data_IF_819562968108
#
_entry.id   IF_819562968108
#
_cell.length_a   1.000
_cell.length_b   1.000
_cell.length_c   1.000
_cell.angle_alpha   90.00
_cell.angle_beta   90.00
_cell.angle_gamma   90.00
#
_symmetry.space_group_name_H-M   'P 1'
#
loop_
_entity.id
_entity.type
_entity.pdbx_description
1 polymer ?
#
# COMPACT_ATOMS: atom_id res chain seq x y z
N UNK A 1 -20.12 -20.53 21.41
CA UNK A 1 -18.53 -20.31 21.35
C UNK A 1 -18.14 -20.08 20.14
N UNK A 2 -19.11 -19.04 19.28
CA UNK A 2 -18.27 -18.80 17.90
C UNK A 2 -18.25 -17.37 17.24
N UNK A 3 -18.89 -16.37 17.79
CA UNK A 3 -18.57 -15.19 17.33
C UNK A 3 -18.12 -14.39 17.99
N UNK A 4 -17.17 -14.08 18.66
CA UNK A 4 -16.45 -13.08 19.18
C UNK A 4 -14.92 -13.49 18.67
N UNK A 5 -14.84 -14.69 17.70
CA UNK A 5 -13.44 -14.88 17.20
C UNK A 5 -13.83 -14.36 15.94
N UNK A 6 -15.42 -14.20 15.67
CA UNK A 6 -15.52 -13.75 13.85
C UNK A 6 -14.97 -12.42 13.70
N UNK A 7 -14.72 -11.58 14.72
CA UNK A 7 -14.77 -10.02 14.93
C UNK A 7 -13.17 -9.85 14.32
N UNK A 8 -12.21 -10.61 14.98
CA UNK A 8 -10.76 -10.26 14.46
C UNK A 8 -10.67 -10.77 12.93
N UNK A 9 -11.22 -11.98 12.66
CA UNK A 9 -10.84 -12.76 11.42
C UNK A 9 -11.44 -12.20 10.17
N UNK A 10 -12.60 -11.08 10.43
CA UNK A 10 -13.55 -10.42 9.55
C UNK A 10 -12.39 -9.11 9.48
N UNK A 11 -11.98 -8.45 10.42
CA UNK A 11 -10.90 -7.33 10.81
C UNK A 11 -9.33 -7.48 9.54
N UNK A 12 -9.28 -8.75 9.52
CA UNK A 12 -8.22 -9.05 9.18
C UNK A 12 -8.73 -9.38 7.61
N UNK A 13 -9.73 -10.20 7.40
CA UNK A 13 -10.17 -10.49 5.73
C UNK A 13 -10.55 -8.58 5.18
N UNK A 14 -11.37 -8.25 5.81
CA UNK A 14 -11.81 -6.64 5.13
C UNK A 14 -10.49 -5.62 5.07
N UNK A 15 -9.56 -5.63 6.08
CA UNK A 15 -8.18 -5.36 5.56
C UNK A 15 -7.24 -5.67 3.73
N UNK A 16 -7.57 -7.27 4.50
CA UNK A 16 -7.06 -7.88 2.65
C UNK A 16 -8.25 -7.33 1.51
N UNK A 17 -9.15 -7.42 1.51
CA UNK A 17 -10.16 -7.19 0.84
C UNK A 17 -9.70 -5.51 -0.02
N UNK A 18 -9.70 -4.56 1.24
CA UNK A 18 -9.30 -3.32 0.46
C UNK A 18 -7.79 -3.02 -0.05
N UNK A 19 -7.03 -4.09 0.97
CA UNK A 19 -5.69 -4.33 -0.33
C UNK A 19 -5.49 -4.54 -1.55
N UNK A 20 -6.52 -5.66 -1.57
CA UNK A 20 -6.80 -6.81 -2.93
C UNK A 20 -7.44 -5.23 -4.06
N UNK A 21 -8.48 -4.90 -3.49
CA UNK A 21 -9.04 -3.86 -4.10
C UNK A 21 -8.41 -2.88 -4.67
N UNK A 22 -7.53 -2.33 -3.85
CA UNK A 22 -6.07 -1.96 -4.43
C UNK A 22 -4.89 -1.78 -5.35
N UNK A 23 -5.06 -3.16 -5.91
CA UNK A 23 -3.87 -4.06 -6.37
C UNK A 23 -4.51 -3.64 -8.21
N UNK A 24 -5.65 -3.59 -8.26
CA UNK A 24 -5.88 -3.14 -9.75
C UNK A 24 -5.63 -1.15 -9.64
N UNK A 25 -6.16 -0.75 -8.75
CA UNK A 25 -6.03 0.72 -8.90
C UNK A 25 -4.38 1.25 -8.89
N UNK A 26 -3.63 0.17 -8.52
CA UNK A 26 -1.90 0.57 -8.29
C UNK A 26 -1.59 0.23 -9.72
N UNK A 27 -2.00 -0.70 -10.14
CA UNK A 27 -1.81 -1.07 -12.30
C UNK A 27 -2.21 0.21 -12.52
N UNK A 28 -2.97 0.51 -12.96
CA UNK A 28 -3.45 1.72 -13.71
C UNK A 28 -2.82 3.08 -13.52
N UNK A 29 -2.31 3.30 -11.99
CA UNK A 29 -1.61 4.34 -12.05
C UNK A 29 -0.01 3.75 -12.34
N UNK A 30 0.66 2.88 -12.34
CA UNK A 30 1.79 1.98 -12.94
C UNK A 30 1.81 2.01 -14.55
N UNK A 31 0.35 1.69 -14.81
CA UNK A 31 0.86 1.68 -16.50
C UNK A 31 0.77 3.51 -16.83
N UNK A 32 0.39 4.50 -16.22
CA UNK A 32 0.88 5.80 -16.40
C UNK A 32 2.34 6.01 -16.51
N UNK A 33 2.94 5.59 -15.28
CA UNK A 33 4.44 5.85 -15.28
C UNK A 33 5.59 4.64 -16.66
N UNK A 34 4.68 3.61 -16.79
CA UNK A 34 5.61 3.11 -17.57
C UNK A 34 5.03 3.57 -19.18
N UNK A 35 4.07 4.76 -19.35
CA UNK A 35 4.03 4.65 -20.73
C UNK A 35 4.54 6.33 -20.67
N UNK A 36 4.67 6.84 -19.92
CA UNK A 36 5.37 7.94 -19.93
C UNK A 36 6.86 8.01 -19.86
N UNK A 37 7.21 6.89 -19.01
CA UNK A 37 8.99 6.49 -19.23
C UNK A 37 9.48 5.98 -20.68
N UNK A 38 8.76 5.21 -21.32
CA UNK A 38 8.57 4.73 -22.96
C UNK A 38 7.98 5.62 -23.85
N UNK A 39 7.51 6.83 -23.09
CA UNK A 39 7.09 7.91 -24.38
C UNK A 39 8.87 8.64 -24.19
N UNK A 40 9.23 9.67 -23.00
CA UNK A 40 10.45 10.05 -23.06
C UNK A 40 11.38 9.35 -23.37
N UNK A 41 11.46 8.00 -23.49
CA UNK A 41 12.93 7.06 -23.46
C UNK A 41 12.80 7.32 -25.26
N UNK A 42 11.69 7.57 -25.96
CA UNK A 42 11.38 7.32 -27.72
C UNK A 42 11.84 9.19 -27.75
N UNK A 43 11.03 9.88 -27.31
CA UNK A 43 11.60 11.47 -27.63
C UNK A 43 13.17 11.71 -27.41
N UNK A 44 13.77 11.01 -26.07
CA UNK A 44 15.02 10.87 -25.83
C UNK A 44 15.70 10.41 -27.30
N UNK A 45 15.52 9.14 -27.48
CA UNK A 45 16.07 8.75 -28.69
C UNK A 45 16.06 9.42 -30.24
N UNK A 46 15.41 9.78 -30.23
CA UNK A 46 14.97 10.70 -31.35
C UNK A 46 15.98 11.94 -31.51
N UNK A 47 16.27 12.47 -30.65
CA UNK A 47 17.45 13.43 -30.43
C UNK A 47 18.61 12.98 -30.86
N UNK A 48 18.92 11.65 -29.76
CA UNK A 48 20.38 10.66 -29.94
C UNK A 48 20.49 10.15 -31.62
N UNK A 49 19.59 9.52 -32.59
CA UNK A 49 19.42 9.68 -33.32
C UNK A 49 19.57 10.57 -34.60
N UNK A 50 18.76 11.55 -34.09
CA UNK A 50 19.12 13.01 -35.39
C UNK A 50 20.67 13.61 -34.62
N UNK A 51 20.76 13.77 -34.05
CA UNK A 51 21.98 14.85 -33.52
C UNK A 51 23.21 14.45 -32.77
N UNK A 52 22.74 13.09 -32.08
CA UNK A 52 23.93 12.56 -30.97
C UNK A 52 24.74 11.28 -32.10
N UNK A 53 24.14 10.70 -32.62
CA UNK A 53 24.59 9.29 -33.19
C UNK A 53 25.20 9.72 -34.65
N UNK A 54 25.04 10.84 -35.24
CA UNK A 54 25.90 11.01 -35.90
C UNK A 54 26.72 11.96 -35.92
N UNK A 55 28.03 11.31 -35.87
CA UNK A 55 29.21 11.63 -36.09
C UNK A 55 30.05 13.13 -35.12
N UNK A 56 30.46 12.20 -34.25
CA UNK A 56 31.98 12.88 -33.65
C UNK A 56 31.64 13.97 -32.84
N UNK A 57 30.45 14.79 -33.01
CA UNK A 57 30.20 16.01 -32.41
C UNK A 57 30.81 16.59 -31.30
N UNK A 58 31.28 17.44 -30.54
CA UNK A 58 31.74 17.96 -29.48
C UNK A 58 30.44 19.12 -28.83
N UNK A 59 30.68 19.16 -27.59
CA UNK A 59 29.79 19.79 -26.56
C UNK A 59 29.53 20.87 -27.27
N UNK A 60 29.57 21.53 -27.76
CA UNK A 60 30.06 22.76 -28.32
C UNK A 60 28.82 23.00 -29.19
N UNK A 61 29.39 21.94 -30.47
CA UNK A 61 28.13 21.98 -31.33
C UNK A 61 26.44 21.10 -31.14
N UNK A 62 26.68 20.01 -30.49
CA UNK A 62 25.54 19.99 -29.59
C UNK A 62 24.88 21.44 -29.09
N UNK A 63 25.61 21.76 -28.49
CA UNK A 63 24.54 22.74 -27.41
C UNK A 63 24.08 23.79 -28.14
N UNK A 64 25.00 23.98 -29.48
CA UNK A 64 24.18 24.97 -30.68
C UNK A 64 22.93 24.23 -30.88
N UNK A 65 22.51 23.06 -31.35
CA UNK A 65 21.75 22.10 -32.18
C UNK A 65 20.83 22.25 -31.11
N UNK A 66 21.05 21.61 -30.06
CA UNK A 66 19.76 21.62 -29.08
C UNK A 66 19.25 23.54 -28.68
N UNK A 67 19.85 24.11 -29.11
CA UNK A 67 19.24 25.62 -28.83
C UNK A 67 18.92 25.96 -29.99
N UNK A 68 18.58 25.05 -30.91
CA UNK A 68 17.92 25.66 -32.00
C UNK A 68 16.12 25.57 -32.01
N UNK A 69 15.56 26.57 -32.58
CA UNK A 69 13.41 26.25 -32.45
C UNK A 69 13.51 24.79 -32.94
N UNK A 70 12.46 24.99 -31.94
CA UNK A 70 11.21 23.83 -32.13
C UNK A 70 10.21 23.25 -33.01
N UNK A 71 10.24 22.56 -33.64
CA UNK A 71 9.69 22.45 -34.94
C UNK A 71 8.19 22.75 -34.64
N UNK A 72 7.24 22.77 -35.80
CA UNK A 72 5.85 23.20 -35.55
C UNK A 72 4.93 21.70 -34.58
N UNK A 73 5.43 20.77 -35.53
CA UNK A 73 5.34 19.77 -34.39
C UNK A 73 5.21 19.54 -33.15
N UNK A 74 6.31 19.62 -32.25
CA UNK A 74 6.37 19.28 -31.11
C UNK A 74 5.91 20.47 -30.50
N UNK A 75 5.56 21.76 -31.35
CA UNK A 75 4.84 23.09 -30.57
C UNK A 75 3.56 22.04 -30.25
N UNK A 76 2.98 21.65 -30.90
CA UNK A 76 1.56 21.37 -31.59
C UNK A 76 1.24 19.68 -30.49
N UNK A 77 2.78 19.02 -30.06
CA UNK A 77 2.46 17.58 -29.06
C UNK A 77 2.69 18.50 -28.03
N UNK A 78 2.98 19.39 -27.76
CA UNK A 78 3.19 20.17 -26.56
C UNK A 78 1.59 20.85 -25.97
N UNK A 79 0.75 21.36 -27.09
CA UNK A 79 -0.80 21.67 -26.86
C UNK A 79 -1.18 20.36 -26.79
N UNK A 80 -1.22 19.30 -27.40
CA UNK A 80 -2.30 18.24 -27.16
C UNK A 80 -1.88 17.45 -25.71
N UNK A 81 -0.51 17.26 -25.19
CA UNK A 81 -0.36 17.15 -24.07
C UNK A 81 -1.09 17.78 -22.96
N UNK A 82 -0.71 18.82 -22.79
CA UNK A 82 -1.63 20.31 -22.03
C UNK A 82 -2.86 19.95 -22.07
N UNK A 83 -3.65 19.79 -23.29
CA UNK A 83 -5.20 19.35 -23.45
C UNK A 83 -5.90 18.14 -22.88
N UNK A 84 -4.74 17.05 -22.57
CA UNK A 84 -4.83 15.84 -21.95
C UNK A 84 -5.08 15.77 -20.56
N UNK A 85 -4.98 17.18 -20.10
CA UNK A 85 -4.97 17.06 -18.15
C UNK A 85 -6.30 17.85 -17.83
N UNK A 86 -7.18 17.06 -17.55
CA UNK A 86 -8.38 17.24 -16.67
C UNK A 86 -8.37 18.03 -15.67
N UNK A 87 -7.61 17.71 -14.64
CA UNK A 87 -7.45 18.99 -13.09
C UNK A 87 -7.12 20.27 -13.69
N UNK A 88 -7.82 20.87 -12.76
CA UNK A 88 -8.15 22.39 -12.62
C UNK A 88 -6.78 23.17 -12.44
N UNK A 89 -6.25 22.50 -11.26
CA UNK A 89 -5.05 22.77 -10.85
C UNK A 89 -3.98 22.90 -11.80
N UNK A 90 -3.99 21.95 -12.43
CA UNK A 90 -2.86 21.24 -13.36
C UNK A 90 -2.88 21.96 -14.24
N UNK A 91 -3.93 22.08 -14.95
CA UNK A 91 -3.82 23.19 -16.02
C UNK A 91 -3.57 24.71 -15.77
N UNK A 92 -4.43 24.99 -14.52
CA UNK A 92 -3.17 26.62 -14.06
C UNK A 92 -1.94 26.44 -14.28
N UNK A 93 -1.73 25.24 -13.82
CA UNK A 93 0.26 25.39 -13.23
C UNK A 93 0.59 24.97 -14.79
N UNK A 94 0.28 24.24 -15.30
CA UNK A 94 0.76 23.85 -16.91
C UNK A 94 0.81 25.18 -18.24
N UNK A 95 -0.37 25.71 -17.43
CA UNK A 95 -0.85 27.32 -18.83
C UNK A 95 0.31 28.39 -18.45
N UNK A 96 0.59 28.39 -17.03
CA UNK A 96 1.54 29.02 -16.41
C UNK A 96 3.09 29.05 -17.14
N UNK A 97 3.51 27.70 -16.91
CA UNK A 97 4.53 27.33 -17.30
C UNK A 97 4.72 26.92 -18.71
N UNK A 98 3.38 26.89 -19.72
CA UNK A 98 3.69 26.89 -21.12
C UNK A 98 3.84 28.82 -21.61
N UNK A 99 3.01 29.57 -20.52
CA UNK A 99 2.88 30.92 -20.79
C UNK A 99 4.50 31.70 -20.78
N UNK A 100 5.37 31.03 -19.25
CA UNK A 100 6.56 31.24 -19.27
C UNK A 100 7.43 30.83 -20.27
N UNK A 101 7.22 29.66 -21.12
CA UNK A 101 8.51 29.63 -21.92
C UNK A 101 7.64 30.17 -23.52
N UNK A 102 6.53 30.66 -23.58
CA UNK A 102 6.16 31.30 -25.14
C UNK A 102 6.45 33.05 -24.60
N UNK A 103 6.86 33.31 -23.48
CA UNK A 103 7.69 35.07 -23.51
C UNK A 103 8.81 34.75 -23.96
N UNK A 104 9.86 33.60 -24.36
CA UNK A 104 11.00 33.44 -25.16
C UNK A 104 10.87 34.07 -26.81
N UNK A 105 11.32 34.78 -27.36
CA UNK A 105 11.49 35.12 -28.48
C UNK A 105 11.50 33.40 -29.32
N UNK A 106 11.98 32.56 -29.23
CA UNK A 106 12.15 31.11 -29.42
C UNK A 106 12.41 30.29 -28.36
N UNK A 107 11.52 28.94 -28.54
CA UNK A 107 11.27 27.79 -27.90
C UNK A 107 12.66 27.10 -28.62
N UNK A 108 13.51 26.29 -27.47
CA UNK A 108 14.54 25.33 -28.36
C UNK A 108 13.94 24.27 -28.36
N UNK A 109 14.67 23.08 -28.83
CA UNK A 109 14.47 21.62 -28.88
C UNK A 109 14.47 21.44 -27.30
N UNK A 110 16.02 21.78 -26.83
CA UNK A 110 16.03 21.64 -25.09
C UNK A 110 15.12 21.95 -24.24
N UNK A 111 14.43 23.16 -24.33
CA UNK A 111 13.29 23.38 -23.95
C UNK A 111 11.97 22.55 -24.27
N UNK A 112 11.88 22.18 -25.22
CA UNK A 112 10.88 21.17 -25.71
C UNK A 112 11.21 20.35 -24.60
N UNK A 113 12.11 19.55 -25.10
CA UNK A 113 12.39 18.00 -24.16
C UNK A 113 11.61 18.56 -22.81
N UNK A 114 12.13 19.61 -22.51
CA UNK A 114 11.88 19.56 -20.48
C UNK A 114 10.39 19.78 -20.38
N UNK A 115 10.15 20.62 -21.62
CA UNK A 115 8.28 20.89 -21.28
C UNK A 115 7.91 19.33 -21.49
N UNK A 116 8.54 18.59 -22.56
CA UNK A 116 7.53 17.40 -22.54
C UNK A 116 7.76 16.42 -21.57
N UNK A 117 9.10 16.59 -20.50
CA UNK A 117 9.14 15.77 -19.19
C UNK A 117 8.35 16.33 -18.21
N UNK A 118 7.84 17.49 -17.85
CA UNK A 118 7.46 18.41 -17.04
C UNK A 118 5.83 17.87 -17.19
N UNK A 119 5.07 18.35 -18.44
CA UNK A 119 3.86 18.10 -18.61
C UNK A 119 3.25 16.13 -18.67
N UNK A 120 4.32 15.24 -19.01
CA UNK A 120 4.30 14.10 -18.25
C UNK A 120 4.01 13.75 -17.16
N UNK A 121 5.16 14.26 -16.02
CA UNK A 121 4.81 14.15 -14.56
C UNK A 121 3.25 14.80 -14.08
N UNK A 122 2.89 15.77 -14.84
CA UNK A 122 1.72 16.45 -14.49
C UNK A 122 0.72 15.49 -14.70
N UNK A 123 0.26 15.19 -15.99
CA UNK A 123 -0.18 13.86 -16.77
C UNK A 123 -0.57 12.59 -15.50
N UNK A 124 0.71 12.25 -15.09
CA UNK A 124 0.91 11.31 -13.80
C UNK A 124 0.32 11.49 -12.95
N UNK A 125 -0.07 12.97 -11.89
CA UNK A 125 -0.19 13.68 -11.21
C UNK A 125 -1.92 13.66 -11.33
N UNK A 126 -2.32 14.05 -12.34
CA UNK A 126 -3.54 13.99 -12.89
C UNK A 126 -4.07 12.49 -12.51
N UNK A 127 -3.87 11.16 -13.50
CA UNK A 127 -4.64 10.22 -13.24
C UNK A 127 -4.52 9.41 -11.44
N UNK A 128 -3.12 9.72 -11.49
CA UNK A 128 -2.96 9.37 -9.62
C UNK A 128 -4.36 10.35 -8.82
N UNK A 129 -4.33 11.41 -9.12
CA UNK A 129 -5.62 12.06 -8.22
C UNK A 129 -6.86 11.73 -8.40
N UNK A 130 -7.05 11.01 -10.06
CA UNK A 130 -8.67 10.55 -10.23
C UNK A 130 -8.79 9.74 -9.41
N UNK A 131 -7.68 8.16 -9.71
CA UNK A 131 -8.00 7.00 -9.40
C UNK A 131 -7.58 6.26 -7.80
N UNK A 132 -6.63 7.82 -6.76
CA UNK A 132 -6.60 7.74 -5.59
C UNK A 132 -8.25 8.03 -4.99
N UNK A 133 -8.74 9.52 -5.21
CA UNK A 133 -9.33 10.16 -4.85
C UNK A 133 -10.88 9.13 -4.66
N UNK A 134 -11.21 8.13 -5.91
CA UNK A 134 -12.33 7.56 -5.43
C UNK A 134 -12.14 6.44 -4.87
N UNK A 135 -10.91 6.20 -4.68
CA UNK A 135 -10.58 4.71 -3.39
C UNK A 135 -10.54 4.91 -2.55
N UNK A 136 -9.68 6.22 -2.07
CA UNK A 136 -10.20 6.54 -0.76
C UNK A 136 -11.52 6.98 0.04
N UNK A 137 -12.24 7.70 -1.11
CA UNK A 137 -13.75 7.91 -0.46
C UNK A 137 -13.91 6.77 -0.29
N UNK A 138 -14.29 5.45 -1.32
CA UNK A 138 -14.84 4.01 -1.01
C UNK A 138 -14.25 3.47 0.08
N UNK A 139 -12.35 3.54 0.50
CA UNK A 139 -12.01 3.10 1.77
C UNK A 139 -12.64 3.41 3.24
N UNK A 140 -13.18 5.22 3.15
CA UNK A 140 -13.53 5.39 4.32
C UNK A 140 -14.71 5.25 4.24
N UNK A 141 -15.85 5.21 3.54
CA UNK A 141 -17.02 4.56 3.41
C UNK A 141 -17.08 3.12 4.67
N UNK A 142 -16.55 2.42 3.75
CA UNK A 142 -16.36 0.90 3.88
C UNK A 142 -15.99 0.68 5.57
N UNK A 143 -14.51 1.26 5.64
CA UNK A 143 -14.32 0.97 7.06
C UNK A 143 -15.28 2.11 8.04
N UNK A 144 -15.94 2.90 7.78
CA UNK A 144 -16.75 3.50 8.84
C UNK A 144 -17.87 2.43 8.95
N UNK A 145 -18.60 2.13 8.18
CA UNK A 145 -19.79 0.85 8.33
C UNK A 145 -18.97 -0.84 8.54
N UNK A 146 -18.24 -0.97 8.67
CA UNK A 146 -17.78 -1.98 8.77
C UNK A 146 -17.36 -2.05 10.66
N UNK A 147 -16.44 -1.16 11.06
CA UNK A 147 -16.17 -0.41 12.45
C UNK A 147 -17.80 -0.14 12.88
N UNK A 148 -18.86 0.40 12.19
CA UNK A 148 -20.35 0.33 12.60
C UNK A 148 -20.90 -0.93 13.11
N UNK A 149 -20.66 -1.98 12.35
CA UNK A 149 -21.33 -3.36 12.44
C UNK A 149 -20.38 -4.09 13.32
N UNK A 150 -18.92 -3.96 13.68
CA UNK A 150 -17.80 -4.20 14.79
C UNK A 150 -18.96 -3.81 16.48
N UNK A 151 -18.94 -3.19 15.70
CA UNK A 151 -19.38 -1.91 16.90
C UNK A 151 -20.52 -2.41 17.37
N UNK A 152 -21.66 -2.26 17.10
CA UNK A 152 -23.41 -2.88 17.64
C UNK A 152 -23.09 -4.83 17.93
N UNK A 153 -22.18 -5.47 17.08
CA UNK A 153 -22.55 -6.88 17.51
C UNK A 153 -21.48 -6.86 18.12
N UNK A 154 -20.40 -6.50 18.77
CA UNK A 154 -19.59 -6.65 19.70
C UNK A 154 -20.34 -6.66 20.93
N UNK A 155 -20.78 -5.61 20.81
CA UNK A 155 -21.56 -4.82 22.53
C UNK A 155 -22.86 -5.66 22.60
N UNK A 156 -23.45 -6.25 21.80
CA UNK A 156 -24.69 -7.19 21.63
C UNK A 156 -24.15 -8.33 22.63
N UNK A 157 -23.30 -9.22 21.77
CA UNK A 157 -23.15 -9.87 22.75
C UNK A 157 -22.29 -10.59 23.89
N UNK A 158 -21.63 -8.86 24.29
CA UNK A 158 -21.07 -8.50 26.09
C UNK A 158 -22.14 -8.53 26.70
N UNK A 159 -23.46 -8.03 26.32
CA UNK A 159 -24.82 -8.24 27.32
C UNK A 159 -25.22 -9.88 27.26
N UNK A 160 -25.30 -10.53 26.25
CA UNK A 160 -25.40 -11.69 26.41
C UNK A 160 -24.40 -13.05 26.79
N UNK A 161 -24.42 -12.96 28.38
CA UNK A 161 -23.92 -13.91 29.65
C UNK A 161 -24.45 -15.26 29.54
N UNK A 162 -24.26 -16.01 28.61
CA UNK A 162 -25.07 -17.39 28.32
C UNK A 162 -24.36 -18.36 29.33
N UNK A 163 -24.71 -18.50 30.58
CA UNK A 163 -24.47 -20.15 31.42
C UNK A 163 -24.94 -21.14 30.63
N UNK A 164 -23.92 -21.87 30.47
CA UNK A 164 -23.67 -23.31 30.26
C UNK A 164 -24.62 -24.17 31.26
N UNK A 165 -25.83 -24.46 30.72
CA UNK A 165 -26.33 -25.75 32.02
C UNK A 165 -27.78 -26.31 30.39
N UNK A 166 -27.54 -27.83 31.14
CA UNK A 166 -28.65 -28.10 30.42
C UNK A 166 -29.84 -27.61 30.16
N UNK A 167 -30.31 -27.11 28.55
CA UNK A 167 -31.30 -26.06 28.76
C UNK A 167 -32.24 -27.33 28.35
N UNK A 168 -33.97 -27.19 29.17
CA UNK A 168 -34.96 -27.96 29.00
C UNK A 168 -35.24 -27.60 27.24
N UNK A 169 -36.15 -28.94 27.03
CA UNK A 169 -36.44 -28.36 25.27
C UNK A 169 -37.75 -27.89 25.23
N UNK A 170 -37.87 -26.67 25.27
CA UNK A 170 -39.37 -26.56 25.01
C UNK A 170 -39.85 -25.83 23.32
N UNK A 171 -41.30 -25.97 23.40
CA UNK A 171 -42.45 -26.04 22.12
C UNK A 171 -42.94 -24.45 22.24
N UNK A 172 -42.75 -23.92 21.19
CA UNK A 172 -43.14 -22.50 20.85
C UNK A 172 -44.45 -22.71 20.02
N UNK A 173 -45.77 -22.20 20.20
CA UNK A 173 -46.63 -21.76 19.42
C UNK A 173 -47.36 -20.26 19.34
N UNK A 174 -47.17 -20.12 17.75
CA UNK A 174 -47.55 -18.42 17.76
C UNK A 174 -48.99 -18.04 17.34
N UNK A 175 -49.65 -17.60 18.73
CA UNK A 175 -50.71 -16.73 18.61
C UNK A 175 -50.13 -15.14 18.63
N UNK A 176 -50.39 -14.18 18.27
CA UNK A 176 -50.19 -13.01 18.21
C UNK A 176 -50.18 -12.23 19.14
N UNK A 177 -49.24 -11.98 19.92
CA UNK A 177 -48.68 -10.51 20.86
C UNK A 177 -48.24 -11.49 22.24
N UNK A 178 -48.66 -12.69 22.58
CA UNK A 178 -48.08 -13.54 23.53
C UNK A 178 -47.02 -14.60 23.15
N UNK A 179 -45.93 -14.82 23.26
CA UNK A 179 -45.18 -16.08 23.49
C UNK A 179 -45.39 -17.04 24.85
N UNK A 180 -46.45 -18.07 24.69
CA UNK A 180 -46.60 -19.26 25.89
C UNK A 180 -45.65 -19.64 25.47
N UNK A 181 -44.32 -19.93 26.44
CA UNK A 181 -43.68 -21.46 27.47
C UNK A 181 -44.77 -22.48 27.51
N UNK A 182 -44.52 -23.84 27.15
CA UNK A 182 -45.17 -24.89 27.79
C UNK A 182 -43.97 -26.16 27.90
N UNK A 183 -44.35 -26.51 28.84
CA UNK A 183 -43.79 -27.70 29.47
C UNK A 183 -43.70 -28.71 28.22
N UNK A 184 -43.01 -29.38 27.65
CA UNK A 184 -43.68 -30.46 26.61
C UNK A 184 -44.10 -32.05 26.95
N UNK A 185 -43.52 -32.14 28.29
CA UNK A 185 -44.04 -33.35 28.75
C UNK A 185 -45.67 -33.41 29.57
N UNK A 186 -45.78 -31.95 30.13
CA UNK A 186 -47.16 -32.05 30.85
C UNK A 186 -48.08 -30.60 30.34
N UNK A 187 -47.80 -29.85 28.95
CA UNK A 187 -48.84 -28.97 28.39
C UNK A 187 -49.14 -27.55 29.21
N UNK A 188 -48.68 -27.94 30.90
CA UNK A 188 -48.76 -26.62 31.22
C UNK A 188 -48.01 -25.06 30.97
N UNK A 189 -48.65 -24.56 30.88
CA UNK A 189 -47.95 -22.74 30.73
C UNK A 189 -47.17 -22.31 32.23
N UNK A 190 -45.78 -22.71 31.47
CA UNK A 190 -44.25 -22.33 32.42
C UNK A 190 -44.26 -21.07 32.55
N UNK A 191 -44.42 -20.34 31.35
CA UNK A 191 -43.83 -18.79 31.41
C UNK A 191 -44.74 -18.10 29.49
N UNK A 192 -45.56 -16.73 30.56
CA UNK A 192 -45.41 -16.31 29.12
C UNK A 192 -44.82 -14.85 28.97
N UNK A 193 -44.63 -14.72 27.92
CA UNK A 193 -42.99 -13.32 27.04
C UNK A 193 -44.15 -12.92 26.41
N UNK A 194 -44.36 -11.61 26.75
CA UNK A 194 -44.62 -10.34 25.81
C UNK A 194 -44.16 -9.78 24.84
N UNK A 195 -44.45 -10.80 23.62
CA UNK A 195 -43.73 -10.02 22.50
C UNK A 195 -43.78 -8.30 22.11
N UNK A 196 -42.75 -7.81 22.41
CA UNK A 196 -42.54 -6.09 22.29
C UNK A 196 -41.84 -6.20 21.07
N UNK A 197 -42.76 -5.57 19.57
CA UNK A 197 -41.56 -5.21 18.48
C UNK A 197 -40.44 -4.82 18.92
N UNK A 198 -39.17 -5.36 18.44
CA UNK A 198 -37.68 -4.82 18.35
C UNK A 198 -38.09 -3.00 18.22
N UNK A 199 -37.48 -2.43 18.41
CA UNK A 199 -37.42 -1.19 18.03
C UNK A 199 -36.57 -1.19 16.50
N UNK A 200 -37.18 -0.29 15.41
CA UNK A 200 -36.73 -0.71 14.11
C UNK A 200 -34.93 -0.43 14.26
N UNK A 201 -34.44 -1.37 13.45
CA UNK A 201 -32.72 -1.59 13.36
C UNK A 201 -32.44 -0.25 12.91
N UNK A 202 -31.79 1.15 13.69
CA UNK A 202 -31.28 2.21 13.23
C UNK A 202 -30.66 2.26 12.25
N UNK A 203 -31.45 2.64 11.29
CA UNK A 203 -30.37 3.18 9.68
C UNK A 203 -29.07 3.48 9.74
N UNK A 204 -28.33 2.61 9.21
CA UNK A 204 -27.22 2.99 9.96
C UNK A 204 -26.62 4.20 8.91
N UNK A 205 -26.37 5.32 9.73
CA UNK A 205 -26.34 6.70 9.26
C UNK A 205 -25.08 6.67 8.35
N UNK A 206 -25.33 6.68 7.07
CA UNK A 206 -24.49 7.20 5.98
C UNK A 206 -23.09 7.98 6.35
N UNK A 207 -21.92 8.22 6.59
CA UNK A 207 -20.83 8.97 6.97
C UNK A 207 -21.10 10.23 5.59
N UNK A 208 -21.61 11.57 6.48
CA UNK A 208 -21.62 12.99 5.60
C UNK A 208 -20.80 12.99 4.74
N UNK A 209 -21.21 13.47 3.39
CA UNK A 209 -19.94 14.21 2.81
C UNK A 209 -19.05 14.79 3.02
N UNK A 210 -19.53 15.94 4.14
CA UNK A 210 -18.58 16.66 4.60
C UNK A 210 -17.97 16.25 5.26
N UNK A 211 -17.94 15.27 6.14
CA UNK A 211 -16.96 14.31 6.63
C UNK A 211 -15.68 13.64 5.74
N UNK A 212 -16.52 12.92 5.06
CA UNK A 212 -15.57 12.35 3.62
C UNK A 212 -13.91 13.52 3.09
N UNK A 213 -14.86 14.66 2.81
CA UNK A 213 -14.24 15.42 2.47
C UNK A 213 -13.48 15.87 3.57
N UNK A 214 -13.67 16.23 4.84
CA UNK A 214 -12.67 16.68 5.62
C UNK A 214 -11.53 15.41 5.90
N UNK A 215 -11.69 14.31 6.35
CA UNK A 215 -10.61 13.09 6.22
C UNK A 215 -9.61 13.14 4.95
N UNK A 216 -10.58 13.56 3.78
CA UNK A 216 -9.68 13.09 2.17
C UNK A 216 -8.42 15.16 2.82
N UNK A 217 -8.91 15.77 3.11
CA UNK A 217 -8.40 17.27 3.54
C UNK A 217 -7.86 17.06 4.59
N UNK A 218 -7.34 16.13 5.52
CA UNK A 218 -6.56 16.32 6.67
C UNK A 218 -5.06 16.77 6.55
N UNK A 219 -4.58 17.25 7.09
CA UNK A 219 -3.26 17.42 6.68
C UNK A 219 -2.46 16.30 7.77
N UNK A 220 -2.17 15.20 7.69
CA UNK A 220 -1.78 14.28 8.38
C UNK A 220 -0.01 14.52 8.22
N UNK A 221 0.77 14.64 9.39
CA UNK A 221 2.24 14.52 9.06
C UNK A 221 2.42 16.12 7.85
N UNK A 222 1.53 17.27 8.39
CA UNK A 222 2.07 18.20 7.42
C UNK A 222 1.59 18.24 5.99
N UNK A 223 1.31 17.62 5.52
CA UNK A 223 -0.06 17.53 4.05
C UNK A 223 -0.92 16.68 4.03
N UNK A 224 -1.61 16.75 3.13
CA UNK A 224 -2.35 15.96 2.45
C UNK A 224 -1.85 14.83 1.27
N UNK A 225 -3.08 13.63 1.07
CA UNK A 225 -2.54 12.93 0.11
C UNK A 225 -2.50 13.56 -1.29
N UNK A 226 -3.14 14.71 -1.79
CA UNK A 226 -3.52 15.51 -2.98
C UNK A 226 -1.79 15.87 -3.08
N UNK A 227 -1.74 16.82 -2.04
CA UNK A 227 -0.39 17.67 -1.92
C UNK A 227 0.75 16.88 -2.03
N UNK A 228 1.09 15.69 -1.67
CA UNK A 228 1.81 14.56 -1.51
C UNK A 228 1.88 14.64 -3.06
N UNK A 229 0.84 14.02 -3.65
CA UNK A 229 0.97 13.56 -5.20
C UNK A 229 1.36 14.80 -6.17
N UNK A 230 1.15 16.14 -5.57
CA UNK A 230 2.08 17.08 -6.74
C UNK A 230 3.63 17.20 -6.23
N UNK A 231 3.58 17.34 -5.00
CA UNK A 231 5.27 17.34 -4.28
C UNK A 231 6.06 16.09 -4.84
N UNK A 232 5.51 15.16 -4.99
CA UNK A 232 6.43 13.55 -5.49
C UNK A 232 6.33 13.96 -7.28
N UNK A 233 5.25 14.28 -7.71
CA UNK A 233 5.46 14.18 -9.57
C UNK A 233 6.47 15.65 -9.88
N UNK A 234 6.29 16.51 -8.86
CA UNK A 234 7.15 17.94 -9.12
C UNK A 234 8.86 17.82 -9.21
N UNK A 235 8.91 16.74 -7.85
CA UNK A 235 10.32 16.32 -7.76
C UNK A 235 10.35 15.32 -8.71
N UNK A 236 9.83 14.67 -9.42
CA UNK A 236 9.88 13.60 -10.83
C UNK A 236 9.87 14.78 -12.23
N UNK A 237 9.48 15.57 -12.16
CA UNK A 237 9.37 16.77 -13.19
C UNK A 237 10.88 17.57 -13.30
N UNK A 238 10.83 17.66 -11.72
CA UNK A 238 12.31 18.35 -11.61
C UNK A 238 13.61 17.39 -11.93
N UNK A 239 13.45 16.16 -11.79
CA UNK A 239 14.62 15.27 -11.87
C UNK A 239 14.88 15.16 -13.16
N UNK A 240 13.75 14.82 -14.02
CA UNK A 240 13.70 14.78 -15.86
C UNK A 240 14.27 15.87 -16.57
N UNK A 241 14.19 17.00 -15.75
CA UNK A 241 14.48 18.33 -16.63
C UNK A 241 15.58 18.46 -15.95
N UNK A 242 16.29 18.02 -14.84
CA UNK A 242 17.61 17.70 -14.62
C UNK A 242 18.44 17.18 -15.81
N UNK A 243 18.23 15.64 -15.71
CA UNK A 243 18.93 14.59 -16.47
C UNK A 243 18.41 15.35 -18.11
N UNK A 244 17.98 16.18 -18.72
CA UNK A 244 17.28 16.61 -19.69
C UNK A 244 18.53 17.86 -20.19
N UNK A 245 19.74 18.20 -19.71
CA UNK A 245 20.55 19.45 -19.70
C UNK A 245 21.63 18.98 -20.96
N UNK A 246 21.96 19.75 -21.52
CA UNK A 246 23.16 20.05 -22.37
C UNK A 246 24.37 18.79 -21.63
N UNK A 247 24.89 19.24 -20.68
CA UNK A 247 26.03 18.15 -20.13
C UNK A 247 25.63 17.02 -19.93
N UNK A 248 24.62 16.88 -19.54
CA UNK A 248 24.22 15.08 -19.22
C UNK A 248 23.36 14.52 -20.80
N UNK A 249 23.34 14.97 -21.70
CA UNK A 249 22.83 14.68 -22.69
C UNK A 249 24.09 14.21 -23.76
N UNK A 250 25.29 15.21 -23.40
CA UNK A 250 26.62 14.94 -24.11
C UNK A 250 27.39 14.18 -23.64
N UNK A 251 27.58 13.96 -22.29
CA UNK A 251 28.20 12.93 -21.57
C UNK A 251 27.56 11.47 -21.43
N UNK A 252 26.71 11.43 -21.66
CA UNK A 252 25.75 9.96 -21.30
C UNK A 252 25.65 9.44 -22.42
N UNK A 253 25.75 8.31 -22.85
CA UNK A 253 25.51 7.66 -24.13
C UNK A 253 23.54 7.12 -23.80
N UNK A 254 23.23 7.33 -24.80
CA UNK A 254 21.43 6.84 -24.92
C UNK A 254 21.52 5.13 -24.07
N UNK A 255 21.93 4.42 -23.96
CA UNK A 255 21.82 3.51 -23.19
C UNK A 255 21.86 3.74 -21.64
N UNK A 256 22.95 5.03 -21.12
CA UNK A 256 23.25 5.26 -19.87
C UNK A 256 21.75 6.29 -19.78
N UNK A 257 21.82 6.68 -20.40
CA UNK A 257 20.58 8.10 -20.68
C UNK A 257 19.27 7.25 -20.10
N UNK A 258 18.91 5.83 -20.97
CA UNK A 258 17.71 5.48 -20.95
C UNK A 258 17.77 4.54 -19.22
N UNK A 259 18.73 3.81 -18.80
CA UNK A 259 19.14 3.28 -17.09
C UNK A 259 18.37 4.43 -16.54
N UNK A 260 18.87 5.47 -16.63
CA UNK A 260 18.71 6.66 -15.70
C UNK A 260 17.51 7.26 -15.25
N UNK A 261 16.66 7.24 -16.63
CA UNK A 261 15.27 7.26 -16.98
C UNK A 261 14.60 6.40 -16.22
N UNK A 262 14.67 5.40 -16.44
CA UNK A 262 13.97 3.53 -15.99
C UNK A 262 14.32 4.05 -14.22
N UNK A 263 15.76 4.12 -13.91
CA UNK A 263 15.61 4.55 -12.34
C UNK A 263 14.60 5.53 -11.91
N UNK A 264 14.83 6.90 -12.36
CA UNK A 264 14.06 8.13 -11.62
C UNK A 264 12.34 7.45 -11.65
N UNK A 265 12.00 6.82 -12.87
CA UNK A 265 10.20 5.67 -13.10
C UNK A 265 10.17 4.85 -12.27
N UNK A 266 10.93 4.17 -11.77
CA UNK A 266 11.08 2.95 -10.88
C UNK A 266 10.88 3.69 -9.75
N UNK A 267 11.51 4.88 -9.33
CA UNK A 267 11.90 5.49 -8.06
C UNK A 267 10.37 5.70 -7.21
N UNK A 268 9.67 6.56 -8.95
CA UNK A 268 8.39 7.81 -8.68
C UNK A 268 7.24 6.42 -8.62
N UNK A 269 7.57 5.40 -9.09
CA UNK A 269 5.94 3.90 -8.97
C UNK A 269 6.64 3.35 -7.48
N UNK A 270 7.54 3.00 -7.10
CA UNK A 270 7.46 2.89 -5.80
C UNK A 270 6.84 4.18 -4.20
N UNK A 271 7.18 5.03 -4.91
CA UNK A 271 6.88 6.39 -4.03
C UNK A 271 5.29 6.61 -4.08
N UNK A 272 4.64 6.63 -5.20
CA UNK A 272 3.35 6.28 -5.29
C UNK A 272 2.86 5.07 -4.59
N UNK A 273 3.17 4.17 -5.09
CA UNK A 273 2.22 3.01 -4.57
C UNK A 273 2.20 3.07 -3.15
N UNK A 274 3.26 3.07 -2.04
CA UNK A 274 3.88 3.45 -0.77
C UNK A 274 2.41 4.37 -0.33
N UNK A 275 2.22 5.68 -1.06
CA UNK A 275 1.63 6.75 -1.16
C UNK A 275 0.17 6.22 -0.85
N UNK A 276 -0.26 5.80 -2.14
CA UNK A 276 -1.34 5.52 -2.44
C UNK A 276 -2.15 4.42 -1.10
N UNK A 277 -1.33 3.40 -0.45
CA UNK A 277 -1.27 2.60 0.80
C UNK A 277 -1.71 3.19 1.87
N UNK A 278 -0.31 3.79 2.15
CA UNK A 278 -0.29 4.78 3.48
C UNK A 278 -1.40 5.64 3.92
N UNK A 279 -1.79 6.51 3.18
CA UNK A 279 -2.75 7.25 3.00
C UNK A 279 -4.18 6.65 2.99
N UNK A 280 -5.06 5.65 2.49
CA UNK A 280 -5.69 4.72 2.20
C UNK A 280 -5.87 3.96 4.11
N UNK A 281 -5.19 3.87 4.60
CA UNK A 281 -4.89 3.06 5.71
C UNK A 281 -4.99 3.70 6.80
N UNK A 282 -4.25 5.48 6.70
CA UNK A 282 -4.93 6.50 7.38
C UNK A 282 -6.03 6.76 7.62
N UNK A 283 -6.55 6.97 6.08
CA UNK A 283 -8.42 7.77 6.02
C UNK A 283 -9.65 6.54 6.29
N UNK A 284 -8.80 5.38 5.90
CA UNK A 284 -9.50 4.21 6.43
C UNK A 284 -9.81 4.13 8.35
N UNK A 285 -8.44 4.39 8.61
CA UNK A 285 -8.52 4.49 10.30
C UNK A 285 -8.98 6.06 10.63
N UNK A 286 -8.96 6.86 10.01
CA UNK A 286 -9.79 7.77 10.93
C UNK A 286 -11.65 7.99 10.90
N UNK A 287 -11.81 6.94 9.84
CA UNK A 287 -13.18 6.67 9.45
C UNK A 287 -13.89 5.75 10.73
N UNK A 288 -12.99 4.38 10.83
CA UNK A 288 -12.85 3.57 11.94
C UNK A 288 -13.31 4.16 13.23
N UNK A 289 -11.89 4.68 13.82
CA UNK A 289 -12.28 5.67 14.70
C UNK A 289 -13.15 6.44 15.23
N UNK A 290 -13.97 7.18 14.30
CA UNK A 290 -15.37 7.78 14.23
C UNK A 290 -16.15 7.05 14.67
N UNK A 291 -16.03 5.94 13.65
CA UNK A 291 -17.53 4.76 14.01
C UNK A 291 -17.62 4.60 14.94
N UNK A 292 -16.34 3.86 15.74
CA UNK A 292 -16.31 3.92 17.33
C UNK A 292 -16.56 4.62 18.33
N UNK A 293 -16.04 5.60 17.81
CA UNK A 293 -16.86 6.76 19.18
C UNK A 293 -18.26 7.07 18.99
N UNK A 294 -18.93 6.88 17.35
CA UNK A 294 -19.98 7.04 17.71
C UNK A 294 -21.20 5.91 18.29
N UNK A 295 -20.78 4.86 18.55
CA UNK A 295 -21.27 3.59 18.92
C UNK A 295 -20.71 3.75 20.16
N UNK A 296 -19.67 4.33 20.81
CA UNK A 296 -19.85 3.46 22.00
C UNK A 296 -18.62 2.52 22.70
N UNK A 297 -17.41 2.40 21.45
CA UNK A 297 -16.29 1.30 21.48
C UNK A 297 -15.48 1.98 22.59
N UNK A 298 -14.71 1.81 23.53
CA UNK A 298 -14.35 1.96 24.83
C UNK A 298 -12.71 1.92 24.26
N UNK A 299 -12.11 1.04 23.71
CA UNK A 299 -11.12 -0.18 23.94
C UNK A 299 -10.83 -0.56 22.30
N UNK A 300 -9.74 -0.54 21.64
CA UNK A 300 -8.86 -1.14 20.71
C UNK A 300 -7.90 -1.90 21.10
N UNK A 301 -7.62 -2.70 19.94
CA UNK A 301 -6.65 -4.08 20.11
C UNK A 301 -5.69 -3.97 18.46
N UNK A 302 -4.37 -3.49 18.62
CA UNK A 302 -3.43 -3.89 17.68
C UNK A 302 -2.98 -5.41 16.81
N UNK A 303 -3.43 -5.47 16.06
CA UNK A 303 -2.82 -6.66 15.20
C UNK A 303 -1.97 -6.61 14.23
N UNK A 304 -0.94 -7.46 14.57
CA UNK A 304 0.33 -7.00 13.46
C UNK A 304 -0.04 -8.56 12.20
N UNK A 305 0.45 -8.12 11.32
CA UNK A 305 0.84 -9.45 10.10
C UNK A 305 1.78 -10.27 11.00
N UNK A 306 1.52 -11.61 10.70
CA UNK A 306 2.19 -12.37 11.17
C UNK A 306 3.56 -13.01 9.97
N UNK A 307 3.92 -12.17 9.36
CA UNK A 307 5.46 -12.46 8.49
C UNK A 307 6.75 -12.06 9.14
N UNK A 308 7.69 -12.59 8.54
CA UNK A 308 9.00 -12.12 8.17
C UNK A 308 9.18 -10.74 7.82
N UNK A 309 8.04 -9.95 6.74
CA UNK A 309 7.74 -8.65 6.46
C UNK A 309 7.80 -7.67 7.64
N UNK A 310 7.28 -7.74 8.89
CA UNK A 310 6.21 -7.25 9.56
C UNK A 310 7.69 -6.85 10.82
N UNK A 311 7.42 -5.35 10.79
CA UNK A 311 8.70 -4.29 11.04
C UNK A 311 8.39 -4.52 12.37
N UNK A 312 9.82 -4.13 13.28
CA UNK A 312 10.27 -4.68 14.73
C UNK A 312 8.67 -3.33 15.38
N UNK A 313 9.01 -2.04 15.09
CA UNK A 313 7.63 -1.45 15.17
C UNK A 313 6.47 -1.72 15.32
N UNK A 314 6.21 -2.70 14.65
CA UNK A 314 4.66 -3.34 14.26
C UNK A 314 4.80 -4.99 15.36
N UNK A 315 5.71 -5.43 15.37
CA UNK A 315 5.20 -6.69 16.04
C UNK A 315 5.67 -6.22 17.96
N UNK A 316 6.43 -4.75 17.93
CA UNK A 316 6.41 -4.45 19.33
C UNK A 316 5.58 -3.77 20.50
N UNK A 317 4.29 -4.20 19.25
CA UNK A 317 2.91 -3.33 19.26
C UNK A 317 2.04 -4.22 19.29
N UNK A 318 1.98 -5.27 18.62
CA UNK A 318 1.15 -6.45 18.56
C UNK A 318 0.46 -6.65 20.02
N UNK A 319 -0.80 -7.15 19.89
CA UNK A 319 -1.84 -7.65 20.63
C UNK A 319 -1.90 -6.28 22.18
N UNK A 320 -1.50 -4.88 22.30
CA UNK A 320 -1.61 -3.93 23.10
C UNK A 320 -2.93 -3.47 22.55
N UNK A 321 -3.59 -3.44 23.65
CA UNK A 321 -4.74 -2.53 24.25
C UNK A 321 -4.72 -0.83 24.55
N UNK A 322 -5.23 -0.06 23.85
CA UNK A 322 -5.72 1.38 23.79
C UNK A 322 -7.05 1.89 24.15
N UNK A 323 -7.03 3.13 24.60
CA UNK A 323 -8.34 3.65 24.46
C UNK A 323 -8.92 4.11 22.90
N UNK A 324 -9.94 4.49 22.26
CA UNK A 324 -10.16 5.18 21.30
C UNK A 324 -10.47 6.68 21.56
N UNK A 325 -10.94 6.92 22.72
CA UNK A 325 -10.58 8.74 22.87
C UNK A 325 -8.95 9.13 23.17
N UNK A 326 -8.11 8.26 23.27
CA UNK A 326 -6.66 8.39 23.73
C UNK A 326 -6.23 8.26 22.11
N UNK A 327 -6.71 7.66 20.81
CA UNK A 327 -6.48 7.02 19.24
C UNK A 327 -5.67 8.13 18.87
N UNK A 328 -3.75 8.26 18.67
CA UNK A 328 -3.27 9.29 17.65
C UNK A 328 -2.74 8.51 16.82
N UNK A 329 -2.97 8.63 15.65
CA UNK A 329 -2.16 8.32 14.42
C UNK A 329 -0.94 9.15 13.89
N UNK A 330 0.27 9.06 15.19
CA UNK A 330 0.95 9.72 14.79
C UNK A 330 2.59 9.08 14.07
N UNK A 331 2.52 7.81 13.14
CA UNK A 331 3.04 6.85 13.27
C UNK A 331 3.91 6.41 13.95
N UNK A 332 5.08 6.43 14.19
CA UNK A 332 5.81 5.70 15.27
C UNK A 332 5.88 5.79 16.67
N UNK A 333 5.11 7.14 16.97
CA UNK A 333 4.98 7.68 18.60
C UNK A 333 3.42 7.88 19.01
N UNK A 334 2.87 7.17 17.62
CA UNK A 334 1.04 7.08 17.55
C UNK A 334 0.91 5.84 18.45
N UNK A 335 -0.15 5.45 18.96
CA UNK A 335 -0.86 4.01 19.35
C UNK A 335 -1.92 3.90 17.94
N UNK A 336 -2.43 4.50 17.42
CA UNK A 336 -3.36 4.20 15.99
C UNK A 336 -2.60 3.57 14.78
N UNK A 337 -2.48 3.13 13.75
CA UNK A 337 -2.04 2.87 12.38
C UNK A 337 -2.33 3.64 11.34
N UNK A 338 -1.59 3.80 10.60
CA UNK A 338 -0.61 3.27 10.10
C UNK A 338 0.56 4.12 10.77
N UNK A 339 1.80 3.45 11.51
CA UNK A 339 2.61 3.16 12.19
C UNK A 339 4.05 3.76 11.30
N UNK A 340 4.18 3.23 10.16
CA UNK A 340 5.23 3.83 9.36
C UNK A 340 4.46 3.45 7.78
N UNK A 341 5.54 3.84 6.39
CA UNK A 341 5.30 3.95 5.49
C UNK A 341 4.97 1.75 5.44
N UNK A 342 3.96 1.83 4.35
CA UNK A 342 3.80 0.39 4.01
C UNK A 342 3.08 -0.44 5.53
N UNK A 343 2.60 0.48 6.57
CA UNK A 343 2.20 -0.16 7.70
C UNK A 343 1.10 -1.28 7.51
N UNK A 344 0.56 -2.54 7.55
CA UNK A 344 -0.09 -3.84 7.93
C UNK A 344 -0.44 -3.99 8.83
N UNK A 345 -0.32 -3.12 10.01
CA UNK A 345 -0.95 -3.57 11.22
C UNK A 345 -2.72 -3.06 11.34
N UNK A 346 -3.43 -3.85 11.70
CA UNK A 346 -4.68 -3.33 11.83
C UNK A 346 -5.25 -2.88 13.87
N UNK A 347 -6.11 -2.23 13.32
CA UNK A 347 -6.97 -2.09 14.94
C UNK A 347 -8.15 -2.64 14.60
N UNK A 348 -8.70 -3.14 15.39
CA UNK A 348 -9.91 -4.00 15.69
C UNK A 348 -10.98 -3.31 17.27
N UNK A 349 -11.64 -3.40 17.37
CA UNK A 349 -12.77 -2.99 18.81
C UNK A 349 -11.88 -3.95 19.65
N UNK A 350 -12.24 -3.70 20.97
CA UNK A 350 -11.94 -4.37 22.07
C UNK A 350 -12.64 -4.85 23.10
N UNK A 351 -13.65 -5.69 23.35
CA UNK A 351 -14.79 -5.55 24.14
C UNK A 351 -14.24 -6.70 25.68
N UNK A 352 -13.08 -6.85 25.83
CA UNK A 352 -12.16 -7.56 26.73
C UNK A 352 -11.99 -8.76 26.63
N UNK A 353 -11.80 -9.41 27.39
CA UNK A 353 -10.86 -10.81 27.32
C UNK A 353 -11.95 -12.33 26.35
N UNK A 354 -12.74 -12.31 26.15
CA UNK A 354 -13.48 -12.69 25.43
C UNK A 354 -13.71 -12.73 24.28
N UNK A 355 -13.23 -11.40 23.49
CA UNK A 355 -13.18 -11.11 22.30
C UNK A 355 -12.14 -11.81 21.43
N UNK A 356 -11.03 -12.22 22.40
CA UNK A 356 -9.62 -12.93 21.57
C UNK A 356 -9.82 -14.30 22.43
N UNK A 357 -10.95 -15.10 22.56
CA UNK A 357 -11.12 -16.29 22.10
C UNK A 357 -11.33 -17.18 21.59
N UNK A 358 -10.70 -18.14 20.98
CA UNK A 358 -10.98 -19.23 19.90
C UNK A 358 -9.72 -19.32 18.98
N UNK A 359 -9.84 -19.74 17.95
CA UNK A 359 -8.73 -20.34 17.10
C UNK A 359 -8.94 -19.33 15.35
N UNK A 360 -7.94 -19.22 14.93
CA UNK A 360 -7.51 -18.71 13.94
C UNK A 360 -6.53 -19.33 12.90
N UNK A 361 -6.48 -19.16 11.65
CA UNK A 361 -5.05 -20.09 10.89
C UNK A 361 -4.01 -18.53 10.42
N UNK A 362 -3.07 -19.06 11.01
CA UNK A 362 -1.58 -18.23 10.41
C UNK A 362 -0.59 -19.28 9.35
N UNK A 363 -0.11 -18.39 8.67
CA UNK A 363 1.05 -18.79 7.91
C UNK A 363 2.18 -19.73 8.50
N UNK A 364 2.86 -21.01 7.80
CA UNK A 364 4.04 -21.34 8.09
C UNK A 364 4.89 -21.06 6.87
N UNK A 365 5.61 -19.80 7.21
CA UNK A 365 6.10 -19.35 5.08
C UNK A 365 7.25 -20.59 5.07
N UNK A 366 8.14 -21.25 6.28
CA UNK A 366 8.65 -22.15 5.69
C UNK A 366 8.24 -23.48 5.58
N UNK A 367 7.42 -23.98 6.13
CA UNK A 367 6.15 -25.50 5.47
C UNK A 367 5.52 -24.68 4.46
N UNK A 368 5.34 -23.73 4.01
CA UNK A 368 4.72 -23.20 2.82
C UNK A 368 3.60 -23.56 2.99
N UNK A 369 2.83 -24.06 4.21
CA UNK A 369 1.51 -24.17 4.36
C UNK A 369 0.69 -23.30 5.85
N UNK A 370 -0.30 -23.47 6.04
CA UNK A 370 -0.74 -22.89 7.28
C UNK A 370 -1.31 -23.42 8.34
N UNK A 371 -1.20 -23.06 9.56
CA UNK A 371 -1.72 -23.55 10.89
C UNK A 371 -2.48 -22.95 11.80
N UNK A 372 -3.13 -23.83 12.89
CA UNK A 372 -4.24 -23.62 13.94
C UNK A 372 -3.36 -22.49 14.78
N UNK A 373 -3.81 -21.64 15.60
CA UNK A 373 -2.95 -20.84 16.33
C UNK A 373 -4.21 -20.35 17.23
N UNK A 374 -3.95 -19.72 18.46
CA UNK A 374 -4.84 -18.94 19.03
C UNK A 374 -5.06 -17.69 18.81
N UNK A 375 -6.14 -17.18 19.23
CA UNK A 375 -6.44 -16.16 18.68
C UNK A 375 -5.97 -15.02 19.22
N UNK A 376 -5.80 -15.28 20.63
CA UNK A 376 -4.67 -14.23 21.67
C UNK A 376 -3.24 -14.64 20.74
N UNK A 377 -2.79 -15.21 20.06
CA UNK A 377 -1.34 -15.67 19.78
C UNK A 377 -0.61 -14.33 19.25
N UNK A 378 -0.05 -13.90 20.08
CA UNK A 378 1.12 -12.41 19.31
C UNK A 378 1.97 -12.51 18.28
N UNK A 379 2.44 -11.64 17.61
CA UNK A 379 3.80 -12.40 16.60
C UNK A 379 4.94 -13.04 17.77
N UNK A 380 5.27 -12.61 18.51
CA UNK A 380 6.49 -13.40 19.29
C UNK A 380 6.63 -14.48 19.62
N UNK A 381 4.80 -14.87 19.92
CA UNK A 381 4.22 -16.32 20.36
C UNK A 381 4.65 -17.23 19.09
N UNK A 382 3.92 -16.42 18.33
CA UNK A 382 3.92 -16.98 16.34
C UNK A 382 5.58 -17.52 16.17
N UNK A 383 6.06 -16.13 16.26
CA UNK A 383 7.78 -17.00 16.00
C UNK A 383 8.12 -17.72 17.18
N UNK A 384 7.73 -17.98 18.10
CA UNK A 384 8.42 -19.45 19.06
C UNK A 384 8.06 -19.72 18.78
N UNK A 385 6.78 -20.64 18.14
CA UNK A 385 6.08 -21.58 17.46
C UNK A 385 7.04 -22.15 16.60
N UNK A 386 7.01 -21.43 15.51
CA UNK A 386 8.06 -21.99 13.94
C UNK A 386 9.46 -21.84 14.69
N UNK A 387 10.06 -21.58 15.64
CA UNK A 387 11.33 -21.77 15.65
C UNK A 387 10.85 -23.41 16.80
N UNK A 388 10.11 -23.49 17.56
CA UNK A 388 10.29 -24.82 18.03
C UNK A 388 10.05 -25.99 17.19
N UNK A 389 8.96 -25.26 15.74
CA UNK A 389 8.60 -26.53 14.49
C UNK A 389 9.95 -27.10 13.49
N UNK A 390 10.89 -25.85 13.30
CA UNK A 390 12.04 -25.83 12.01
C UNK A 390 13.14 -25.67 12.78
N UNK A 391 13.48 -25.41 14.49
CA UNK A 391 14.40 -24.38 14.66
C UNK A 391 15.07 -23.17 14.37
N UNK A 392 15.68 -22.97 15.18
CA UNK A 392 16.58 -21.31 15.24
C UNK A 392 16.97 -20.86 14.19
N UNK A 393 17.98 -22.04 13.79
CA UNK A 393 18.95 -21.55 12.39
C UNK A 393 18.29 -21.61 11.51
N UNK A 394 17.10 -21.98 11.05
CA UNK A 394 16.41 -22.17 9.67
C UNK A 394 15.66 -21.44 9.94
N UNK A 395 15.11 -20.98 10.95
CA UNK A 395 13.78 -19.02 11.08
C UNK A 395 14.72 -18.10 10.96
N UNK A 396 16.33 -17.99 11.47
CA UNK A 396 17.29 -17.14 11.07
C UNK A 396 17.95 -16.49 9.86
N UNK A 397 18.05 -18.12 9.05
CA UNK A 397 18.22 -18.00 8.24
C UNK A 397 17.28 -17.71 6.38
N UNK A 398 15.91 -17.90 7.14
CA UNK A 398 14.80 -17.50 6.30
C UNK A 398 14.54 -15.88 6.60
N UNK A 399 14.10 -15.42 7.63
CA UNK A 399 14.11 -14.23 8.21
C UNK A 399 15.12 -13.40 7.21
N UNK A 400 16.47 -13.80 7.36
CA UNK A 400 17.40 -12.96 6.07
C UNK A 400 16.83 -13.25 4.93
N UNK A 401 16.50 -13.91 4.41
CA UNK A 401 15.88 -14.34 2.87
C UNK A 401 15.02 -13.38 2.76
N UNK A 402 14.07 -12.71 3.39
CA UNK A 402 13.24 -12.02 3.40
C UNK A 402 13.65 -10.50 3.93
N UNK A 403 14.39 -9.96 4.45
CA UNK A 403 14.48 -9.05 5.06
C UNK A 403 15.74 -8.28 3.72
N UNK A 404 16.62 -9.59 3.25
CA UNK A 404 17.43 -9.26 1.94
C UNK A 404 17.00 -9.68 0.70
N UNK A 405 15.58 -9.85 0.41
CA UNK A 405 15.00 -10.14 -1.41
C UNK A 405 15.91 -9.17 -2.24
N UNK A 406 15.48 -8.35 -2.02
CA UNK A 406 15.53 -6.85 -3.09
C UNK A 406 17.21 -6.54 -3.29
N UNK A 407 17.85 -6.36 -2.30
CA UNK A 407 19.48 -6.65 -2.35
C UNK A 407 19.86 -7.93 -3.43
N UNK A 408 19.36 -8.97 -2.43
CA UNK A 408 19.92 -10.13 -2.82
C UNK A 408 19.34 -10.33 -4.56
N UNK A 409 18.42 -10.32 -5.07
CA UNK A 409 17.86 -10.32 -6.24
C UNK A 409 18.79 -9.58 -7.37
N UNK A 410 18.95 -8.17 -6.59
CA UNK A 410 19.99 -7.22 -7.74
C UNK A 410 21.37 -8.17 -7.62
N UNK A 411 21.42 -8.93 -6.72
CA UNK A 411 23.02 -9.29 -6.47
C UNK A 411 23.13 -10.90 -7.31
N UNK A 412 21.84 -11.51 -7.64
CA UNK A 412 21.79 -12.72 -8.10
C UNK A 412 21.62 -12.81 -9.52
N UNK A 413 20.89 -11.07 -10.03
CA UNK A 413 21.29 -10.88 -11.35
C UNK A 413 22.36 -9.99 -12.09
N UNK A 414 23.36 -9.72 -10.77
CA UNK A 414 24.33 -8.90 -11.31
C UNK A 414 25.44 -10.06 -11.71
N UNK A 415 25.51 -11.62 -10.51
CA UNK A 415 26.05 -12.45 -10.67
C UNK A 415 26.28 -13.44 -11.79
N UNK A 416 24.71 -13.32 -12.22
CA UNK A 416 23.92 -14.43 -13.72
C UNK A 416 24.99 -13.50 -14.72
N UNK A 417 24.52 -12.54 -14.83
CA UNK A 417 25.02 -11.27 -15.90
C UNK A 417 26.60 -11.75 -16.17
N UNK A 418 27.05 -11.59 -15.27
CA UNK A 418 28.46 -12.09 -15.02
C UNK A 418 29.18 -13.12 -15.65
N UNK A 419 28.85 -14.32 -14.99
CA UNK A 419 29.15 -15.47 -14.73
C UNK A 419 28.56 -16.18 -15.73
N UNK A 420 27.09 -15.81 -16.67
CA UNK A 420 26.94 -16.44 -17.46
C UNK A 420 26.56 -18.24 -17.25
N UNK A 421 27.04 -19.40 -17.64
CA UNK A 421 27.05 -20.41 -17.83
C UNK A 421 27.58 -20.94 -16.51
N UNK A 422 28.72 -20.55 -15.25
CA UNK A 422 29.15 -20.68 -14.70
C UNK A 422 28.35 -20.56 -13.31
N UNK A 423 26.80 -19.22 -13.61
CA UNK A 423 26.65 -19.28 -11.92
C UNK A 423 25.21 -20.24 -12.53
N UNK A 424 24.96 -21.50 -11.83
CA UNK A 424 24.68 -22.43 -11.85
C UNK A 424 22.91 -22.38 -10.86
N UNK A 425 22.35 -21.25 -10.44
CA UNK A 425 21.47 -20.79 -9.39
C UNK A 425 20.02 -20.53 -10.00
N UNK A 426 19.07 -21.18 -10.42
CA UNK A 426 18.13 -21.03 -11.24
C UNK A 426 17.15 -19.31 -10.87
N UNK A 427 17.40 -19.79 -8.90
CA UNK A 427 16.16 -18.98 -8.71
C UNK A 427 16.93 -18.39 -7.72
N UNK A 428 16.05 -16.96 -7.36
CA UNK A 428 16.58 -16.20 -6.21
C UNK A 428 16.83 -16.67 -4.71
N UNK A 429 15.71 -17.94 -4.57
CA UNK A 429 16.19 -18.55 -3.23
C UNK A 429 16.96 -19.56 -3.31
N UNK A 430 17.00 -20.29 -4.15
CA UNK A 430 18.61 -21.24 -4.87
C UNK A 430 19.61 -20.05 -4.31
N UNK A 431 19.91 -19.19 -4.55
CA UNK A 431 20.83 -18.18 -4.46
C UNK A 431 21.01 -17.65 -2.80
N UNK A 432 19.79 -17.39 -2.44
CA UNK A 432 19.73 -17.40 -0.61
C UNK A 432 19.94 -18.20 0.11
N UNK A 433 19.50 -19.98 -0.65
CA UNK A 433 19.88 -21.01 0.29
C UNK A 433 21.84 -20.48 0.59
N UNK A 434 22.05 -21.13 -0.82
CA UNK A 434 23.67 -21.20 -0.51
C UNK A 434 24.30 -19.75 0.46
N UNK A 435 23.63 -18.67 0.30
CA UNK A 435 24.15 -17.26 0.84
C UNK A 435 24.31 -17.18 2.19
N UNK A 436 23.19 -18.00 3.16
CA UNK A 436 22.48 -17.98 4.29
C UNK A 436 22.99 -19.47 5.06
N UNK A 437 23.33 -20.35 4.61
CA UNK A 437 23.00 -21.86 4.77
C UNK A 437 24.46 -22.55 4.38
N UNK A 438 25.17 -22.11 3.59
CA UNK A 438 26.37 -22.57 3.31
C UNK A 438 27.39 -21.59 2.69
N UNK A 439 28.76 -21.06 4.14
CA UNK A 439 29.03 -20.13 3.87
C UNK A 439 30.82 -20.52 2.75
N UNK A 440 31.18 -22.02 3.04
CA UNK A 440 32.25 -22.09 2.23
C UNK A 440 31.45 -21.98 0.53
N UNK A 441 30.41 -22.82 -0.13
CA UNK A 441 30.49 -22.64 -1.36
C UNK A 441 29.98 -21.07 -1.47
N UNK A 442 29.53 -20.17 -0.60
CA UNK A 442 28.93 -18.74 -0.82
C UNK A 442 30.76 -18.13 -1.39
N UNK A 443 31.22 -18.48 -0.37
CA UNK A 443 32.93 -17.75 -0.42
C UNK A 443 33.56 -18.38 -1.89
N UNK A 444 32.98 -19.07 -1.95
CA UNK A 444 33.76 -20.12 -4.36
C UNK A 444 32.99 -18.95 -4.87
N UNK A 445 31.52 -18.50 -4.50
CA UNK A 445 31.16 -18.05 -5.54
C UNK A 445 31.06 -16.49 -5.68
N UNK A 446 31.68 -16.14 -4.68
CA UNK A 446 32.25 -14.27 -4.30
C UNK A 446 33.90 -14.29 -5.52
N UNK A 447 34.39 -15.50 -4.70
CA UNK A 447 35.74 -15.70 -5.62
C UNK A 447 35.69 -15.72 -7.53
N UNK A 448 34.80 -16.89 -7.77
CA UNK A 448 34.38 -16.60 -8.91
C UNK A 448 33.91 -15.28 -9.51
N UNK A 449 32.92 -14.66 -9.16
CA UNK A 449 32.50 -13.56 -9.65
C UNK A 449 33.70 -12.26 -9.59
N UNK A 450 34.43 -12.27 -8.70
CA UNK A 450 35.48 -11.22 -8.12
C UNK A 450 36.67 -11.98 -9.53
N UNK A 451 37.34 -12.89 -10.26
CA UNK A 451 37.76 -13.74 -10.81
C UNK A 451 37.80 -13.28 -12.11
N UNK A 452 35.50 -13.26 -11.90
CA UNK A 452 35.38 -12.65 -13.49
C UNK A 452 35.34 -11.29 -14.25
N UNK A 453 34.90 -10.54 -13.01
CA UNK A 453 35.54 -9.33 -12.83
C UNK A 453 36.70 -8.46 -13.37
N UNK A 454 37.81 -9.32 -12.79
CA UNK A 454 39.14 -8.68 -13.86
C UNK A 454 39.56 -9.52 -15.07
N UNK A 455 38.77 -10.08 -15.64
CA UNK A 455 39.12 -9.84 -17.00
C UNK A 455 38.04 -9.11 -17.40
#
# INVERSE_FOLDING_TARGET
MAAESYFLKRNIENEEAMHRSLDAKEAVILESYIQAEDYLNRQTRKIYDRYLNKSGLDEAEVRKILNTSASLTDLAELQRLSKSLTDKEIQRDVKAYLNGLSVKHRISLLETLKAKAYLVAKRIANVQLDVQTDFHIDAIREAYTEAATEAVVGQTEQKITVKEGQYPKFVATKSQEVLQIRDAQTEKVVKQVILQPDPEVPEFKELSTRYVKNILESEWKGSNYSKRIWGDTDLLAKRLEELFTVKNLTGMSESEMSKILASEFDTAMHVARRLVRTEANYMAGQAKLRSWKAHGVEKYILIAVLDFRTSAICRSIDGKVYEVDKAVCNGKDGNYPPFHPWCRTIAAAYFGERTLDGKRIANDPLAKKTFEIGQRTNYKEWEEMLTKRHGKEEVESFRKKVKNLTADTKQFNRYKAMLGDEFTYKTVDEFQNVKYTDSIVYERLKDLYAKARRK
#
